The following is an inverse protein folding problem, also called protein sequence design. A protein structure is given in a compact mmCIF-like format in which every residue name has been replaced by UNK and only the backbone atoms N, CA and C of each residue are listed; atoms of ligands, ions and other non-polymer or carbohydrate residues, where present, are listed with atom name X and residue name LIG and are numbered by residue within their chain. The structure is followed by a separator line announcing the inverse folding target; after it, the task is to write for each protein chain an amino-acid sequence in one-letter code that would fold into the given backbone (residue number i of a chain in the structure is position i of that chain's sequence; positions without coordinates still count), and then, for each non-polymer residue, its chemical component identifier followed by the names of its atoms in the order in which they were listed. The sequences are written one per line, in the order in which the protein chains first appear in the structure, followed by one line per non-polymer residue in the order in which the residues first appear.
data_IF_119155195038
#
_entry.id   IF_119155195038
#
_cell.length_a   1.000
_cell.length_b   1.000
_cell.length_c   1.000
_cell.angle_alpha   90.00
_cell.angle_beta   90.00
_cell.angle_gamma   90.00
#
_symmetry.space_group_name_H-M   'P 1'
#
loop_
_entity.id
_entity.type
_entity.pdbx_description
1 polymer ?
#
# COMPACT_ATOMS: atom_id res chain seq x y z
N UNK A 1 16.24 3.61 -17.42
CA UNK A 1 15.25 3.68 -16.43
C UNK A 1 15.00 5.04 -15.24
N UNK A 2 13.88 5.96 -15.29
CA UNK A 2 13.93 7.10 -14.41
C UNK A 2 13.82 6.96 -12.87
N UNK A 3 13.92 8.31 -12.38
CA UNK A 3 14.01 8.04 -10.73
C UNK A 3 13.14 9.31 -10.64
N UNK A 4 12.50 8.74 -9.45
CA UNK A 4 10.86 10.25 -8.91
C UNK A 4 11.92 11.18 -8.98
N UNK A 5 13.25 11.61 -8.53
CA UNK A 5 14.36 12.57 -8.55
C UNK A 5 14.68 13.44 -10.34
N UNK A 6 13.50 12.71 -11.09
CA UNK A 6 13.81 13.54 -12.42
C UNK A 6 12.11 14.10 -12.62
N UNK A 7 11.31 14.10 -11.56
CA UNK A 7 10.55 14.88 -12.10
C UNK A 7 10.05 15.77 -10.65
N UNK A 8 9.32 17.17 -10.73
CA UNK A 8 9.00 17.95 -9.66
C UNK A 8 7.48 18.13 -9.32
N UNK A 9 6.98 16.94 -10.10
CA UNK A 9 5.19 16.17 -9.28
C UNK A 9 4.83 15.51 -9.97
N UNK A 10 4.04 14.66 -9.43
CA UNK A 10 3.48 13.23 -10.03
C UNK A 10 1.94 13.86 -10.92
N UNK A 11 1.82 15.66 -10.81
CA UNK A 11 1.25 15.70 -11.61
C UNK A 11 1.00 16.09 -13.35
N UNK A 12 2.30 15.94 -13.14
CA UNK A 12 3.19 16.28 -14.52
C UNK A 12 3.99 15.08 -14.93
N UNK A 13 3.15 14.00 -14.85
CA UNK A 13 3.37 12.37 -15.34
C UNK A 13 3.50 12.41 -17.42
N UNK A 14 4.49 11.86 -17.59
CA UNK A 14 4.19 11.39 -18.90
C UNK A 14 2.94 11.02 -19.52
N UNK A 15 2.58 10.82 -20.91
CA UNK A 15 1.94 10.47 -21.42
C UNK A 15 1.43 8.73 -21.14
N UNK A 16 2.26 7.83 -21.01
CA UNK A 16 2.20 6.71 -20.58
C UNK A 16 3.51 6.17 -19.57
N UNK A 17 3.73 6.01 -18.20
CA UNK A 17 4.55 5.60 -17.32
C UNK A 17 4.68 4.13 -17.23
N UNK A 18 5.30 2.99 -17.00
CA UNK A 18 5.60 2.02 -16.54
C UNK A 18 6.65 2.36 -15.38
N UNK A 19 6.43 1.23 -14.35
CA UNK A 19 6.81 1.13 -13.02
C UNK A 19 7.10 -0.29 -12.86
N UNK A 20 8.16 -0.54 -12.84
CA UNK A 20 8.79 -2.10 -12.89
C UNK A 20 8.61 -2.15 -11.24
N UNK A 21 7.59 -3.17 -10.16
CA UNK A 21 7.91 -3.24 -8.57
C UNK A 21 8.70 -4.37 -8.36
N UNK A 22 9.80 -3.61 -8.66
CA UNK A 22 11.04 -5.19 -8.50
C UNK A 22 11.14 -4.96 -6.66
N UNK A 23 11.35 -4.36 -5.92
CA UNK A 23 10.82 -3.55 -4.30
C UNK A 23 10.05 -4.34 -3.38
N UNK A 24 9.01 -5.22 -4.87
CA UNK A 24 7.77 -5.77 -4.07
C UNK A 24 7.52 -7.12 -4.02
N UNK A 25 7.06 -7.72 -3.05
CA UNK A 25 6.76 -9.64 -3.33
C UNK A 25 5.28 -9.94 -3.56
N UNK A 26 5.31 -10.72 -4.69
CA UNK A 26 3.80 -11.54 -4.73
C UNK A 26 4.49 -13.02 -3.71
N UNK A 27 3.32 -12.78 -2.84
CA UNK A 27 2.83 -13.95 -2.11
C UNK A 27 1.70 -14.89 -2.40
N UNK A 28 1.36 -16.09 -2.80
CA UNK A 28 0.91 -16.92 -3.15
C UNK A 28 0.13 -17.77 -1.52
N UNK A 29 -0.97 -17.95 -1.95
CA UNK A 29 -1.74 -19.11 -0.86
C UNK A 29 -2.77 -19.85 -1.56
N UNK A 30 -2.38 -21.32 -1.67
CA UNK A 30 -2.82 -22.09 -2.03
C UNK A 30 -3.48 -23.25 -1.66
N UNK A 31 -4.38 -24.08 -1.89
CA UNK A 31 -4.90 -25.19 -1.18
C UNK A 31 -6.29 -25.09 -0.64
N UNK A 32 -7.12 -26.14 -0.42
CA UNK A 32 -8.56 -26.10 0.33
C UNK A 32 -8.62 -25.03 1.15
N UNK A 33 -7.82 -24.66 1.90
CA UNK A 33 -8.32 -23.91 3.04
C UNK A 33 -8.16 -22.99 2.99
N UNK A 34 -7.49 -22.37 1.60
CA UNK A 34 -7.02 -20.81 1.50
C UNK A 34 -7.72 -19.57 2.11
N UNK A 35 -9.16 -19.88 2.02
CA UNK A 35 -9.75 -18.50 2.05
C UNK A 35 -10.31 -19.08 3.80
N UNK A 36 -10.44 -19.77 4.16
CA UNK A 36 -10.94 -19.88 5.64
C UNK A 36 -9.51 -19.76 6.44
N UNK A 37 -8.34 -20.13 6.17
CA UNK A 37 -6.67 -19.50 6.42
C UNK A 37 -7.09 -18.24 7.01
N UNK A 38 -6.76 -17.22 5.52
CA UNK A 38 -6.77 -16.16 5.64
C UNK A 38 -7.71 -15.48 6.41
N UNK A 39 -9.07 -16.29 5.98
CA UNK A 39 -9.78 -15.07 6.75
C UNK A 39 -9.60 -15.50 8.47
N UNK A 40 -9.22 -16.24 8.79
CA UNK A 40 -8.63 -15.96 10.34
C UNK A 40 -7.25 -15.10 10.39
N UNK A 41 -6.56 -14.83 9.56
CA UNK A 41 -5.22 -14.08 9.58
C UNK A 41 -5.19 -12.47 9.43
N UNK A 42 -6.34 -12.51 8.56
CA UNK A 42 -6.42 -10.96 7.74
C UNK A 42 -7.65 -10.27 8.03
N UNK A 43 -7.58 -8.83 8.20
CA UNK A 43 -8.45 -7.88 9.15
C UNK A 43 -9.35 -7.70 7.82
N UNK A 44 -9.69 -7.72 6.61
CA UNK A 44 -10.55 -7.95 5.43
C UNK A 44 -11.67 -9.09 5.54
N UNK A 45 -12.74 -9.00 4.88
CA UNK A 45 -13.80 -10.23 4.83
C UNK A 45 -13.47 -10.84 3.58
N UNK A 46 -12.82 -11.94 3.74
CA UNK A 46 -12.52 -12.74 2.25
C UNK A 46 -13.29 -13.40 1.83
N UNK A 47 -14.48 -13.53 2.89
CA UNK A 47 -15.50 -14.75 2.14
C UNK A 47 -16.71 -14.05 1.53
N UNK A 48 -16.59 -12.76 1.43
CA UNK A 48 -17.15 -11.38 0.14
C UNK A 48 -17.08 -11.17 -0.54
N UNK A 49 -15.45 -11.67 -1.19
CA UNK A 49 -14.55 -11.45 -2.25
C UNK A 49 -14.96 -12.65 -3.02
N UNK A 50 -15.64 -12.22 -4.31
CA UNK A 50 -15.30 -13.07 -5.68
C UNK A 50 -13.89 -13.49 -5.94
N UNK A 51 -13.96 -14.28 -7.17
CA UNK A 51 -12.65 -14.20 -8.14
C UNK A 51 -12.68 -12.99 -8.87
N UNK A 52 -11.42 -12.98 -8.74
CA UNK A 52 -10.90 -11.57 -9.46
C UNK A 52 -11.25 -10.22 -8.76
N UNK A 53 -11.70 -10.40 -7.70
CA UNK A 53 -11.72 -9.44 -7.07
C UNK A 53 -11.00 -9.00 -5.75
N UNK A 54 -10.10 -8.21 -5.56
CA UNK A 54 -9.26 -7.23 -4.46
C UNK A 54 -9.78 -6.33 -3.38
N UNK A 55 -8.83 -6.39 -2.34
CA UNK A 55 -8.91 -5.12 -1.20
C UNK A 55 -7.83 -5.04 -0.25
N UNK A 56 -7.38 -3.94 0.22
CA UNK A 56 -6.96 -4.06 1.05
C UNK A 56 -6.96 -4.66 2.25
N UNK A 57 -5.73 -5.01 3.06
CA UNK A 57 -5.63 -5.90 4.69
C UNK A 57 -4.86 -5.98 5.00
N UNK A 58 -4.68 -5.91 6.59
CA UNK A 58 -3.25 -5.91 7.33
C UNK A 58 -3.22 -7.60 7.94
N UNK A 59 -2.60 -8.03 8.57
CA UNK A 59 -1.87 -9.40 8.46
C UNK A 59 -1.48 -8.40 9.86
N UNK A 60 -2.11 -9.02 10.84
CA UNK A 60 -1.81 -8.43 12.87
C UNK A 60 -1.00 -9.48 13.25
N UNK A 61 -0.42 -8.90 14.39
CA UNK A 61 0.82 -9.99 15.43
C UNK A 61 -0.97 -9.69 16.20
N UNK A 62 -0.53 -10.92 17.79
CA UNK A 62 -1.29 -10.95 18.37
C UNK A 62 -2.14 -9.98 19.50
N UNK A 63 -1.40 -8.44 19.50
CA UNK A 63 -1.43 -7.73 19.98
C UNK A 63 -2.28 -6.60 19.13
N UNK A 64 -2.73 -7.29 18.23
CA UNK A 64 -3.22 -6.14 16.58
C UNK A 64 -2.79 -5.01 16.03
N UNK A 65 -1.34 -5.13 16.35
CA UNK A 65 -0.16 -4.38 15.67
C UNK A 65 -0.09 -4.96 13.79
N UNK A 66 -0.40 -3.96 12.89
CA UNK A 66 0.26 -4.82 11.73
C UNK A 66 1.52 -5.43 11.48
N UNK A 67 1.71 -6.28 10.91
CA UNK A 67 3.05 -7.04 10.20
C UNK A 67 3.06 -6.34 9.24
N UNK A 68 1.92 -6.47 8.51
CA UNK A 68 2.28 -5.36 7.24
C UNK A 68 0.98 -5.03 6.49
N UNK A 69 0.54 -4.30 5.78
CA UNK A 69 -0.61 -4.16 4.89
C UNK A 69 -0.30 -4.72 3.07
N UNK A 70 -1.53 -5.41 3.20
CA UNK A 70 -1.20 -6.76 1.75
C UNK A 70 -1.84 -6.03 0.79
N UNK A 71 -2.08 -6.03 -0.38
CA UNK A 71 -3.48 -6.18 -1.40
C UNK A 71 -3.58 -7.63 -1.56
N UNK A 72 -4.99 -7.80 -0.99
CA UNK A 72 -4.74 -9.24 -1.67
C UNK A 72 -6.30 -9.62 -2.90
N UNK A 73 -5.89 -10.24 -3.75
CA UNK A 73 -6.50 -10.43 -4.82
C UNK A 73 -6.70 -11.92 -4.66
N UNK A 74 -8.16 -12.72 -4.93
CA UNK A 74 -8.99 -13.68 -4.80
C UNK A 74 -8.97 -14.16 -6.66
N UNK A 75 -8.27 -15.08 -7.07
CA UNK A 75 -7.93 -16.17 -7.53
C UNK A 75 -8.71 -17.47 -7.53
N UNK A 76 -9.10 -18.39 -8.90
CA UNK A 76 -9.94 -19.28 -8.67
C UNK A 76 -9.36 -20.32 -7.79
N UNK A 77 -7.91 -20.49 -7.91
CA UNK A 77 -7.25 -21.64 -7.43
C UNK A 77 -6.31 -21.05 -6.42
N UNK A 78 -5.92 -20.21 -6.47
CA UNK A 78 -5.36 -19.17 -4.66
C UNK A 78 -5.41 -17.84 -5.07
N UNK A 79 -4.96 -17.65 -3.61
CA UNK A 79 -4.86 -16.07 -3.13
C UNK A 79 -3.60 -15.21 -3.70
N UNK A 80 -4.02 -14.37 -4.42
CA UNK A 80 -2.23 -13.41 -4.10
C UNK A 80 -2.04 -12.25 -3.03
N UNK A 81 -1.50 -12.30 -2.13
CA UNK A 81 -0.80 -11.02 -1.37
C UNK A 81 -0.06 -10.28 -2.09
N UNK A 82 0.11 -8.75 -2.28
CA UNK A 82 1.13 -7.96 -2.83
C UNK A 82 1.70 -7.06 -1.56
N UNK A 83 3.10 -7.26 -1.48
CA UNK A 83 3.53 -5.92 -0.31
C UNK A 83 4.78 -5.89 -0.67
N UNK A 84 5.59 -4.92 0.33
CA UNK A 84 6.87 -4.31 -0.02
C UNK A 84 7.80 -5.68 0.40
N UNK A 85 8.73 -5.79 -0.48
CA UNK A 85 10.04 -6.85 0.40
C UNK A 85 10.69 -6.75 1.05
N UNK A 86 10.69 -5.97 1.77
CA UNK A 86 11.67 -5.57 3.06
C UNK A 86 10.70 -6.41 4.10
N UNK A 87 9.71 -6.65 4.28
CA UNK A 87 8.43 -6.67 5.38
C UNK A 87 8.25 -8.52 5.04
N UNK A 88 8.77 -9.02 4.07
CA UNK A 88 8.12 -10.59 3.69
C UNK A 88 8.92 -10.92 4.66
N UNK A 89 10.57 -10.84 5.28
CA UNK A 89 10.81 -11.92 6.16
C UNK A 89 10.77 -11.64 7.39
N UNK A 90 10.05 -10.63 7.71
CA UNK A 90 9.29 -10.78 8.64
C UNK A 90 7.84 -11.39 8.78
N UNK A 91 6.77 -11.07 7.92
CA UNK A 91 6.05 -11.61 8.24
C UNK A 91 5.87 -12.82 7.72
N UNK A 92 6.10 -13.66 6.69
CA UNK A 92 6.11 -14.93 6.15
C UNK A 92 6.19 -15.97 7.28
N UNK A 93 6.87 -16.01 7.90
CA UNK A 93 7.34 -16.77 8.97
C UNK A 93 6.22 -16.51 10.14
N UNK A 94 5.54 -15.94 10.28
CA UNK A 94 4.68 -15.52 11.19
C UNK A 94 3.16 -15.96 10.36
N UNK A 95 3.32 -15.60 9.21
CA UNK A 95 1.55 -16.44 8.42
C UNK A 95 1.87 -17.59 8.43
N UNK A 96 2.99 -18.45 8.23
CA UNK A 96 3.31 -20.12 8.20
C UNK A 96 3.16 -20.47 9.47
N UNK A 97 3.40 -19.73 10.68
CA UNK A 97 3.27 -20.60 11.86
C UNK A 97 1.94 -20.67 11.82
N UNK A 98 0.94 -19.98 11.54
CA UNK A 98 -0.44 -20.48 11.68
C UNK A 98 -0.56 -21.28 10.83
N UNK A 99 -0.35 -22.14 9.42
CA UNK A 99 -0.22 -22.89 8.79
C UNK A 99 -0.74 -23.78 8.59
N UNK A 100 0.05 -24.73 10.31
CA UNK A 100 0.59 -26.01 10.40
C UNK A 100 -0.68 -26.90 10.36
N UNK A 101 -1.90 -26.31 10.78
CA UNK A 101 -3.37 -27.59 10.71
C UNK A 101 -3.64 -27.11 9.86
N UNK A 102 -3.48 -26.37 8.62
CA UNK A 102 -4.69 -25.69 7.67
C UNK A 102 -3.90 -26.68 6.11
N UNK A 103 -4.59 -27.20 5.29
CA UNK A 103 -4.36 -27.57 3.86
C UNK A 103 -3.93 -26.29 3.43
N UNK A 104 -2.96 -25.25 3.34
CA UNK A 104 -2.15 -24.51 2.83
C UNK A 104 -1.14 -24.64 2.47
N UNK A 105 -0.65 -23.97 0.95
CA UNK A 105 0.33 -24.09 0.99
C UNK A 105 1.21 -22.60 0.62
N UNK A 106 1.95 -21.99 1.23
CA UNK A 106 2.23 -20.38 1.27
C UNK A 106 3.67 -20.32 0.86
N UNK A 107 3.88 -19.19 -0.10
CA UNK A 107 4.90 -19.36 -1.08
C UNK A 107 5.71 -17.78 -1.65
N UNK A 108 6.60 -17.54 -1.69
CA UNK A 108 6.71 -16.29 -2.78
C UNK A 108 6.78 -16.93 -3.88
N UNK A 109 5.97 -15.77 -4.58
CA UNK A 109 6.03 -16.18 -6.43
C UNK A 109 7.18 -15.43 -7.19
N UNK A 110 7.61 -16.11 -7.29
CA UNK A 110 9.21 -16.39 -8.97
C UNK A 110 8.92 -16.18 -9.79
N UNK A 111 7.57 -16.50 -10.38
CA UNK A 111 7.04 -16.61 -11.78
C UNK A 111 6.02 -15.27 -12.39
N UNK A 112 6.29 -14.80 -11.65
CA UNK A 112 5.35 -13.14 -11.84
C UNK A 112 5.89 -11.83 -12.13
N UNK A 113 5.88 -11.21 -12.32
CA UNK A 113 5.96 -9.74 -12.32
C UNK A 113 4.91 -8.83 -11.81
N UNK A 114 5.31 -7.69 -11.36
CA UNK A 114 4.21 -6.84 -10.89
C UNK A 114 5.06 -5.48 -11.44
N UNK A 115 3.79 -4.94 -11.60
CA UNK A 115 4.05 -3.69 -12.33
C UNK A 115 2.91 -2.66 -12.30
N UNK A 116 3.44 -1.13 -12.53
CA UNK A 116 2.42 0.03 -12.56
C UNK A 116 2.38 0.76 -13.70
N UNK A 117 1.17 0.87 -13.79
CA UNK A 117 0.79 2.05 -15.19
C UNK A 117 0.24 3.36 -14.66
N UNK A 118 0.67 4.33 -15.31
CA UNK A 118 0.59 5.44 -14.96
C UNK A 118 0.36 6.14 -16.05
N UNK A 119 -0.29 7.37 -15.92
CA UNK A 119 -0.21 8.99 -17.30
C UNK A 119 -1.40 8.77 -17.54
N UNK A 120 -1.85 10.26 -18.39
CA UNK A 120 -2.99 10.10 -19.08
C UNK A 120 -3.78 9.25 -19.87
N UNK A 121 -2.57 8.84 -20.71
CA UNK A 121 -2.93 7.62 -21.79
C UNK A 121 -2.82 6.42 -21.09
N UNK A 122 -3.01 5.47 -19.63
CA UNK A 122 -2.94 4.30 -19.04
C UNK A 122 -4.26 4.14 -19.28
N UNK A 123 -5.32 4.45 -19.06
CA UNK A 123 -6.32 4.23 -19.25
C UNK A 123 -6.79 3.57 -20.90
N UNK A 124 -6.58 4.68 -21.90
CA UNK A 124 -6.47 4.33 -23.33
C UNK A 124 -5.60 2.65 -23.67
N UNK A 125 -4.59 2.84 -22.97
CA UNK A 125 -3.50 1.76 -23.05
C UNK A 125 -4.33 0.55 -22.74
N UNK A 126 -5.07 0.11 -21.58
CA UNK A 126 -5.39 -0.76 -20.54
C UNK A 126 -6.62 -1.21 -21.26
N UNK A 127 -7.48 -0.32 -22.17
CA UNK A 127 -8.80 -0.39 -22.40
C UNK A 127 -8.81 -1.35 -23.71
N UNK A 128 -7.07 -1.33 -24.76
CA UNK A 128 -6.77 -2.18 -25.73
C UNK A 128 -6.75 -3.75 -25.35
N UNK A 129 -6.34 -3.65 -23.98
CA UNK A 129 -5.75 -5.21 -23.37
C UNK A 129 -6.91 -5.61 -22.78
N UNK A 130 -7.85 -5.33 -22.61
CA UNK A 130 -9.10 -5.47 -21.43
C UNK A 130 -9.93 -6.19 -22.46
N UNK A 131 -10.22 -6.32 -23.74
CA UNK A 131 -11.60 -6.51 -24.20
C UNK A 131 -11.56 -8.33 -24.26
N UNK A 132 -10.99 -8.60 -23.71
CA UNK A 132 -11.75 -10.26 -23.28
C UNK A 132 -12.01 -10.96 -21.71
N UNK A 133 -12.12 -9.63 -21.18
CA UNK A 133 -11.65 -9.64 -19.37
C UNK A 133 -12.84 -10.70 -18.74
N UNK A 134 -12.44 -10.63 -17.40
CA UNK A 134 -13.53 -10.85 -16.84
C UNK A 134 -13.37 -9.36 -15.68
N UNK A 135 -14.45 -8.40 -15.66
CA UNK A 135 -13.77 -7.13 -15.08
C UNK A 135 -15.25 -7.10 -14.11
N UNK A 136 -14.43 -6.65 -12.77
CA UNK A 136 -15.52 -6.10 -11.89
C UNK A 136 -15.12 -4.36 -11.37
N UNK A 137 -15.55 -3.48 -10.73
CA UNK A 137 -15.36 -2.53 -10.51
C UNK A 137 -13.81 -1.85 -10.22
N UNK A 138 -12.69 -2.08 -9.59
CA UNK A 138 -11.75 -2.15 -9.22
C UNK A 138 -10.65 -3.02 -9.79
N UNK A 139 -11.25 -4.41 -10.81
CA UNK A 139 -10.13 -5.24 -10.91
C UNK A 139 -10.46 -6.12 -12.26
N UNK A 140 -9.31 -6.22 -13.38
CA UNK A 140 -10.19 -7.16 -14.18
C UNK A 140 -8.97 -8.38 -14.27
N UNK A 141 -9.66 -9.63 -14.79
CA UNK A 141 -8.77 -10.92 -14.85
C UNK A 141 -8.79 -11.09 -16.67
N UNK A 142 -7.90 -11.15 -16.94
CA UNK A 142 -7.37 -11.40 -19.16
C UNK A 142 -7.25 -13.24 -18.85
N UNK A 143 -7.57 -13.08 -20.24
CA UNK A 143 -7.94 -14.51 -20.14
C UNK A 143 -6.21 -15.53 -20.63
N UNK A 144 -5.16 -13.73 -20.48
CA UNK A 144 -3.90 -14.42 -20.27
C UNK A 144 -3.41 -15.04 -18.58
N UNK A 145 -4.23 -14.94 -17.39
CA UNK A 145 -4.18 -14.92 -16.34
C UNK A 145 -3.25 -13.78 -15.74
N UNK A 146 -3.60 -12.75 -16.71
CA UNK A 146 -2.85 -11.30 -15.35
C UNK A 146 -3.97 -10.69 -15.22
N UNK A 147 -4.10 -9.91 -13.65
CA UNK A 147 -4.45 -9.56 -13.03
C UNK A 147 -3.95 -7.83 -13.35
N UNK A 148 -5.08 -7.19 -13.54
CA UNK A 148 -5.30 -5.58 -13.52
C UNK A 148 -6.16 -5.23 -12.21
N UNK A 149 -5.57 -4.02 -11.37
CA UNK A 149 -5.86 -3.65 -10.21
C UNK A 149 -6.10 -2.03 -10.47
N UNK A 150 -7.85 -1.29 -11.02
CA UNK A 150 -7.49 0.05 -11.18
C UNK A 150 -7.28 0.94 -10.03
N UNK A 151 -6.66 1.66 -10.03
CA UNK A 151 -6.87 2.32 -8.41
C UNK A 151 -6.43 3.84 -8.92
N UNK A 152 -8.01 4.90 -8.18
CA UNK A 152 -8.43 6.00 -9.22
C UNK A 152 -7.68 7.07 -7.84
N UNK A 153 -6.69 6.76 -7.78
CA UNK A 153 -6.15 8.31 -6.84
C UNK A 153 -4.32 7.74 -6.67
N UNK A 154 -3.90 8.82 -6.82
CA UNK A 154 -3.99 10.41 -6.60
C UNK A 154 -4.69 10.48 -8.37
N UNK A 155 -4.31 9.99 -9.17
CA UNK A 155 -4.85 9.65 -10.63
C UNK A 155 -5.02 8.63 -10.94
N UNK A 156 -5.62 8.25 -12.11
CA UNK A 156 -5.90 7.18 -12.57
C UNK A 156 -4.84 6.46 -13.42
N UNK A 157 -4.59 5.06 -12.31
CA UNK A 157 -3.33 4.44 -12.15
C UNK A 157 -3.76 2.44 -12.21
N UNK A 158 -2.62 1.87 -12.92
CA UNK A 158 -3.24 0.28 -12.36
C UNK A 158 -1.77 -0.60 -11.65
N UNK A 159 -2.50 -1.31 -11.29
CA UNK A 159 -1.52 -1.99 -11.01
C UNK A 159 -1.77 -3.61 -11.86
N UNK A 160 -0.22 -3.76 -12.35
CA UNK A 160 -0.39 -5.07 -13.45
C UNK A 160 0.46 -6.19 -12.64
N UNK A 161 -0.34 -7.44 -12.56
CA UNK A 161 0.43 -8.94 -11.93
C UNK A 161 0.46 -9.76 -13.56
N UNK A 162 1.38 -10.40 -14.04
CA UNK A 162 1.97 -10.80 -15.12
C UNK A 162 2.35 -12.21 -14.91
N UNK A 163 2.05 -13.59 -15.35
CA UNK A 163 3.57 -13.94 -15.56
C UNK A 163 4.47 -13.97 -16.58
N UNK A 164 5.71 -14.11 -16.09
CA UNK A 164 6.87 -13.57 -16.84
C UNK A 164 7.07 -13.81 -17.99
N UNK A 165 6.21 -14.63 -18.15
CA UNK A 165 6.37 -15.29 -20.08
C UNK A 165 5.39 -14.28 -21.09
N UNK A 166 4.11 -13.42 -19.68
CA UNK A 166 3.35 -12.95 -20.43
C UNK A 166 3.95 -11.32 -20.18
N UNK A 167 4.51 -11.04 -19.53
CA UNK A 167 5.46 -10.01 -18.78
C UNK A 167 6.61 -9.55 -20.20
N UNK A 168 7.49 -10.39 -20.04
CA UNK A 168 8.07 -10.45 -21.40
C UNK A 168 7.56 -9.90 -22.42
N UNK A 169 6.75 -10.30 -23.13
CA UNK A 169 5.96 -10.10 -24.27
C UNK A 169 5.46 -8.61 -24.51
N UNK A 170 4.66 -8.24 -23.32
CA UNK A 170 4.66 -6.73 -22.80
C UNK A 170 5.30 -5.79 -22.71
N UNK A 171 6.54 -6.00 -22.10
CA UNK A 171 7.29 -5.35 -21.97
C UNK A 171 8.17 -4.83 -23.24
N UNK A 172 7.85 -5.68 -24.68
CA UNK A 172 8.38 -5.31 -25.82
C UNK A 172 7.99 -4.08 -26.16
N UNK A 173 6.71 -4.19 -26.17
CA UNK A 173 5.39 -3.31 -26.41
C UNK A 173 5.87 -1.74 -25.48
N UNK A 174 5.40 -1.94 -24.58
CA UNK A 174 5.49 -0.96 -23.54
C UNK A 174 6.87 -0.63 -23.74
N UNK A 175 8.07 -0.83 -23.72
CA UNK A 175 9.37 0.16 -23.81
C UNK A 175 9.46 0.93 -24.92
N UNK A 176 8.90 0.75 -26.32
CA UNK A 176 8.50 2.00 -27.52
C UNK A 176 7.48 3.12 -26.39
N UNK A 177 6.55 2.58 -25.91
CA UNK A 177 5.48 3.84 -25.72
C UNK A 177 5.52 4.02 -24.46
N UNK A 178 6.28 4.08 -23.73
CA UNK A 178 6.05 3.95 -22.05
C UNK A 178 7.13 4.66 -21.46
N UNK A 179 7.42 5.87 -20.70
CA UNK A 179 8.71 6.17 -19.92
C UNK A 179 8.67 5.30 -18.67
N UNK A 180 10.19 4.27 -18.41
CA UNK A 180 10.10 3.64 -17.64
C UNK A 180 10.35 4.52 -16.04
N UNK A 181 10.36 4.13 -15.30
CA UNK A 181 10.73 4.48 -14.31
C UNK A 181 10.33 3.61 -13.00
N UNK A 182 11.57 3.79 -11.91
CA UNK A 182 11.74 2.78 -11.01
C UNK A 182 10.59 3.00 -9.90
N UNK A 183 10.43 2.24 -8.77
CA UNK A 183 9.36 2.20 -7.62
C UNK A 183 9.04 3.30 -6.89
N UNK A 184 9.94 4.04 -7.04
CA UNK A 184 10.05 5.28 -6.13
C UNK A 184 8.64 6.21 -6.60
N UNK A 185 8.70 6.44 -7.82
CA UNK A 185 7.38 6.94 -8.43
C UNK A 185 6.13 6.30 -7.72
N UNK A 186 6.03 4.67 -8.06
CA UNK A 186 4.58 4.31 -7.45
C UNK A 186 4.76 4.62 -6.09
N UNK A 187 5.64 4.67 -5.50
CA UNK A 187 5.71 4.97 -3.79
C UNK A 187 5.28 6.04 -3.67
N UNK A 188 5.44 7.26 -4.24
CA UNK A 188 4.94 8.51 -4.71
C UNK A 188 3.71 8.52 -4.67
N UNK A 189 3.49 7.83 -5.82
CA UNK A 189 1.55 7.45 -6.18
C UNK A 189 0.53 7.11 -4.79
N UNK A 190 1.46 5.99 -3.96
CA UNK A 190 0.53 5.54 -3.17
C UNK A 190 0.55 6.88 -1.32
N UNK A 191 1.70 7.60 -1.02
CA UNK A 191 1.68 8.56 -0.13
C UNK A 191 1.00 9.42 -0.59
N UNK A 192 0.28 10.33 -2.15
CA UNK A 192 -0.61 10.54 -2.96
C UNK A 192 -1.81 10.25 -2.23
N UNK A 193 -1.53 8.85 -2.39
CA UNK A 193 -3.17 8.02 -2.34
C UNK A 193 -3.51 7.77 -1.21
N UNK A 194 -2.58 8.73 0.20
CA UNK A 194 -3.16 8.32 1.18
C UNK A 194 -2.89 6.80 1.37
N UNK A 195 -2.42 5.94 1.16
CA UNK A 195 -2.09 4.35 1.37
C UNK A 195 -1.05 4.00 1.57
N UNK A 196 -0.49 3.84 2.89
CA UNK A 196 0.43 3.53 3.36
C UNK A 196 0.46 1.97 3.71
N UNK A 197 1.88 1.14 2.74
CA UNK A 197 2.42 -0.15 3.22
C UNK A 197 3.48 0.42 4.29
N UNK A 198 3.90 -0.99 4.88
CA UNK A 198 4.49 -0.89 5.74
C UNK A 198 5.85 -1.34 5.12
N UNK A 199 7.38 -1.08 5.89
CA UNK A 199 8.32 -1.71 5.92
C UNK A 199 8.99 -2.19 6.99
N UNK A 200 10.20 -3.03 7.06
CA UNK A 200 10.66 -3.73 8.04
C UNK A 200 10.54 -3.35 8.94
N UNK A 201 11.30 -1.84 9.11
CA UNK A 201 11.64 -0.99 9.90
C UNK A 201 10.57 -0.43 10.88
N UNK A 202 9.56 -0.41 10.78
CA UNK A 202 8.12 -0.20 11.30
C UNK A 202 6.79 -1.18 11.85
N UNK A 203 7.21 -2.63 10.60
CA UNK A 203 6.40 -3.80 10.87
C UNK A 203 6.49 -3.58 12.63
N UNK A 204 4.62 -3.81 12.66
CA UNK A 204 4.24 -4.19 13.89
C UNK A 204 4.06 -3.03 15.27
N UNK A 205 4.30 -2.00 14.31
CA UNK A 205 4.20 -0.49 14.94
C UNK A 205 2.75 0.17 15.48
N UNK A 206 1.85 0.06 14.57
CA UNK A 206 1.22 0.72 14.29
C UNK A 206 -0.40 -0.59 14.13
N UNK A 207 -1.41 -0.13 14.70
CA UNK A 207 -2.58 -0.75 14.42
C UNK A 207 -3.45 -0.59 13.35
N UNK A 208 -3.84 -1.52 12.50
CA UNK A 208 -4.76 -1.06 10.94
C UNK A 208 -5.44 0.32 11.22
N UNK A 209 -6.25 0.56 12.35
CA UNK A 209 -7.05 2.08 12.25
C UNK A 209 -5.93 3.33 12.54
N UNK A 210 -4.41 3.15 12.78
CA UNK A 210 -3.81 4.10 12.74
C UNK A 210 -3.50 3.96 11.12
N UNK A 211 -3.23 3.14 10.35
CA UNK A 211 -2.88 3.32 9.11
C UNK A 211 -4.41 3.43 7.83
N UNK A 212 -5.68 4.40 8.47
CA UNK A 212 -6.92 4.40 8.10
C UNK A 212 -7.29 3.62 7.10
N UNK A 213 -6.83 2.30 7.24
CA UNK A 213 -7.38 0.86 6.74
C UNK A 213 -9.03 0.98 6.49
N UNK A 214 -9.72 1.37 7.77
CA UNK A 214 -10.94 1.75 8.49
C UNK A 214 -12.00 2.51 6.76
N UNK A 215 -10.94 3.43 6.54
CA UNK A 215 -11.82 4.56 5.47
C UNK A 215 -10.78 3.61 4.18
N UNK A 216 -10.14 2.92 3.77
CA UNK A 216 -9.72 2.13 2.85
C UNK A 216 -10.02 0.68 2.73
N UNK A 217 -11.74 0.37 3.20
CA UNK A 217 -12.40 -0.59 2.95
C UNK A 217 -11.44 -2.08 3.41
N UNK A 218 -10.47 -1.93 4.16
CA UNK A 218 -9.16 -2.96 4.91
C UNK A 218 -9.66 -3.36 5.61
N UNK A 219 -10.64 -2.94 6.53
CA UNK A 219 -10.90 -3.60 7.82
C UNK A 219 -12.81 -4.28 7.70
N UNK A 220 -12.84 -5.15 8.09
CA UNK A 220 -14.14 -6.13 8.57
C UNK A 220 -14.37 -5.72 10.21
N UNK A 221 -15.67 -4.84 10.67
CA UNK A 221 -15.94 -5.48 12.10
C UNK A 221 -16.86 -6.34 12.20
N UNK A 222 -17.49 -6.96 11.08
CA UNK A 222 -18.84 -8.13 10.96
C UNK A 222 -18.26 -9.41 10.77
N UNK A 223 -17.16 -9.33 10.81
CA UNK A 223 -16.41 -10.68 9.87
C UNK A 223 -16.51 -11.82 11.17
N UNK A 224 -16.15 -13.03 11.17
CA UNK A 224 -15.37 -13.77 12.31
C UNK A 224 -14.26 -13.68 13.10
N UNK A 225 -13.63 -14.28 13.73
CA UNK A 225 -12.57 -14.04 14.74
C UNK A 225 -11.17 -14.16 13.41
N UNK A 226 -10.34 -13.13 14.11
CA UNK A 226 -9.03 -12.89 13.26
C UNK A 226 -7.89 -12.67 14.32
N UNK A 227 -6.32 -12.80 14.25
CA UNK A 227 -5.78 -12.78 14.86
C UNK A 227 -5.52 -10.92 15.42
N UNK A 228 -5.55 -10.64 16.47
CA UNK A 228 -5.40 -9.37 16.82
C UNK A 228 -6.72 -8.77 16.73
N UNK A 229 -7.65 -9.08 16.27
CA UNK A 229 -8.84 -8.51 16.18
C UNK A 229 -9.07 -7.85 17.92
N UNK A 230 -9.17 -8.32 19.01
CA UNK A 230 -9.10 -7.82 20.26
C UNK A 230 -9.08 -6.24 20.46
N UNK A 231 -7.68 -6.02 19.96
CA UNK A 231 -7.22 -4.77 20.25
C UNK A 231 -7.89 -3.78 18.48
N UNK A 232 -8.49 -4.01 18.03
CA UNK A 232 -8.70 -3.82 16.61
C UNK A 232 -10.17 -3.13 17.03
N UNK A 233 -11.05 -4.21 17.64
CA UNK A 233 -12.08 -3.74 18.08
C UNK A 233 -12.21 -2.93 19.18
N UNK A 234 -11.67 -3.20 20.22
CA UNK A 234 -11.46 -1.64 21.35
C UNK A 234 -11.41 -0.47 20.59
N UNK A 235 -10.45 -0.29 19.37
CA UNK A 235 -9.97 0.64 18.91
C UNK A 235 -11.30 1.14 18.30
N UNK A 236 -12.01 1.06 17.93
CA UNK A 236 -13.65 1.19 17.50
C UNK A 236 -14.40 1.63 18.26
N UNK A 237 -14.62 0.70 18.87
CA UNK A 237 -15.73 0.14 19.83
C UNK A 237 -15.70 1.22 20.88
N UNK A 238 -14.80 1.67 21.73
CA UNK A 238 -14.08 1.80 22.90
C UNK A 238 -13.82 3.36 22.33
N UNK A 239 -13.13 3.81 21.44
CA UNK A 239 -12.65 4.75 21.05
C UNK A 239 -11.19 4.99 21.35
N UNK A 240 -10.87 3.86 21.46
CA UNK A 240 -9.14 3.97 21.95
C UNK A 240 -8.05 4.27 21.24
N UNK A 241 -8.66 4.37 20.06
CA UNK A 241 -7.59 4.74 18.75
C UNK A 241 -7.45 6.47 18.77
N UNK A 242 -6.90 7.25 19.08
CA UNK A 242 -6.22 8.95 19.16
C UNK A 242 -5.80 9.11 17.69
N UNK A 243 -5.32 8.29 16.90
CA UNK A 243 -4.06 8.87 16.14
C UNK A 243 -4.93 7.93 14.52
N UNK A 244 -4.15 8.88 13.15
CA UNK A 244 -4.79 8.83 12.45
C UNK A 244 -3.31 8.96 11.03
N UNK A 245 -3.47 8.24 10.31
CA UNK A 245 -2.48 8.74 9.26
C UNK A 245 -2.54 10.11 8.23
N UNK A 246 -1.80 10.76 8.20
CA UNK A 246 -2.01 12.18 7.15
C UNK A 246 -0.66 12.46 6.41
N UNK A 247 -1.02 13.16 5.41
CA UNK A 247 -0.23 13.25 4.43
C UNK A 247 0.95 15.05 5.40
N UNK A 248 1.94 14.61 5.11
CA UNK A 248 2.83 16.01 4.99
C UNK A 248 3.38 16.38 4.14
N UNK A 249 3.58 17.75 3.63
CA UNK A 249 5.03 18.00 2.89
C UNK A 249 5.38 19.04 2.74
N UNK A 250 6.64 19.32 2.38
CA UNK A 250 7.62 20.25 2.44
C UNK A 250 8.89 20.43 1.44
N UNK A 251 9.98 20.41 2.03
CA UNK A 251 11.31 20.56 1.81
C UNK A 251 12.19 19.66 2.46
N UNK A 252 13.07 19.44 2.16
CA UNK A 252 14.47 18.47 2.76
C UNK A 252 15.68 18.30 1.81
N UNK A 253 16.71 18.50 2.08
CA UNK A 253 18.20 17.88 1.89
C UNK A 253 18.38 16.64 1.32
N UNK A 254 17.84 15.82 2.65
CA UNK A 254 17.79 14.19 1.76
C UNK A 254 16.44 13.40 2.19
N UNK A 255 16.30 12.64 1.01
CA UNK A 255 14.83 12.21 1.44
C UNK A 255 14.70 11.25 2.69
N UNK A 256 13.41 11.65 3.48
CA UNK A 256 13.14 11.15 4.87
C UNK A 256 12.75 9.37 4.24
N UNK A 257 13.01 8.49 5.73
CA UNK A 257 12.73 7.53 5.71
C UNK A 257 11.97 6.64 6.56
N UNK A 258 11.02 5.59 6.46
CA UNK A 258 10.03 5.09 7.33
C UNK A 258 10.28 5.01 8.75
N UNK A 259 10.07 5.15 9.92
CA UNK A 259 10.14 4.98 11.47
C UNK A 259 10.75 6.62 11.85
N UNK A 260 11.42 7.25 11.02
CA UNK A 260 11.78 8.57 11.27
C UNK A 260 10.39 9.44 12.02
N UNK A 261 11.40 10.22 13.52
CA UNK A 261 10.22 10.89 13.85
C UNK A 261 9.46 12.29 13.62
N UNK A 262 8.61 12.58 13.61
CA UNK A 262 7.87 13.39 13.54
C UNK A 262 7.48 14.38 14.75
N UNK A 263 8.59 15.87 14.57
CA UNK A 263 7.66 16.83 15.76
C UNK A 263 7.50 18.14 15.46
N UNK A 264 6.49 18.48 16.28
CA UNK A 264 5.53 19.26 16.17
C UNK A 264 6.13 21.04 16.80
N UNK A 265 5.89 21.87 15.98
CA UNK A 265 5.97 23.15 16.80
C UNK A 265 5.06 23.84 17.84
N UNK A 266 5.76 23.65 18.82
CA UNK A 266 4.58 24.24 20.35
C UNK A 266 5.02 25.11 21.04
N UNK A 267 4.87 26.61 21.38
CA UNK A 267 5.08 27.36 22.18
C UNK A 267 7.04 27.33 21.56
N UNK A 268 7.19 27.81 20.56
CA UNK A 268 8.76 27.61 20.08
C UNK A 268 9.77 26.80 20.71
N UNK A 269 8.79 25.35 20.68
CA UNK A 269 10.01 23.97 21.22
C UNK A 269 9.13 22.94 20.24
N UNK A 270 10.07 21.68 20.13
CA UNK A 270 10.09 20.71 19.36
C UNK A 270 9.62 19.99 20.08
N UNK A 271 8.04 19.35 20.07
CA UNK A 271 7.86 17.90 20.64
C UNK A 271 7.15 16.36 19.57
N UNK A 272 8.01 15.47 20.03
CA UNK A 272 7.55 14.43 19.04
C UNK A 272 6.42 14.01 19.43
N UNK A 273 5.70 14.09 17.86
CA UNK A 273 4.27 13.79 18.28
C UNK A 273 3.94 12.39 16.97
N UNK A 274 4.79 12.33 16.01
CA UNK A 274 4.48 11.17 15.23
C UNK A 274 5.63 9.95 15.04
N UNK A 275 5.33 9.76 13.92
CA UNK A 275 6.67 8.73 12.93
C UNK A 275 6.12 8.51 11.45
N UNK A 276 7.00 8.93 10.45
CA UNK A 276 6.77 8.36 9.09
C UNK A 276 6.67 6.89 8.71
N UNK A 277 5.72 6.44 8.34
CA UNK A 277 5.10 5.50 7.02
C UNK A 277 5.55 5.34 5.94
N UNK A 278 5.91 6.28 5.49
CA UNK A 278 6.36 6.46 4.04
C UNK A 278 6.63 7.42 3.43
N UNK A 279 7.99 7.97 2.78
CA UNK A 279 8.57 9.13 2.31
C UNK A 279 8.96 9.07 0.73
N UNK A 280 8.83 9.90 0.15
CA UNK A 280 9.40 10.50 -1.23
C UNK A 280 9.88 12.17 -1.11
N UNK A 281 10.98 11.65 -2.51
CA UNK A 281 12.02 12.90 -2.66
C UNK A 281 11.61 13.36 -4.16
N UNK A 282 11.14 14.44 -4.37
CA UNK A 282 11.50 15.25 -6.20
C UNK A 282 12.54 15.79 -6.41
N UNK A 283 12.97 16.09 -7.78
CA UNK A 283 14.08 16.49 -7.87
C UNK A 283 14.25 17.91 -7.70
N UNK A 284 13.48 18.41 -6.76
CA UNK A 284 13.51 20.14 -6.43
C UNK A 284 13.75 20.53 -4.84
N UNK A 285 14.03 19.07 -4.56
CA UNK A 285 13.72 18.99 -2.85
C UNK A 285 13.04 19.07 -2.34
N UNK A 286 11.71 18.94 -2.57
CA UNK A 286 9.91 18.86 -2.20
C UNK A 286 9.99 17.26 -1.89
N UNK A 287 9.02 17.47 -0.77
CA UNK A 287 9.11 15.65 -0.21
C UNK A 287 7.38 15.77 0.18
N UNK A 288 7.46 14.73 0.03
CA UNK A 288 5.81 14.21 0.74
C UNK A 288 5.73 13.11 1.51
N UNK A 289 5.24 13.00 2.62
CA UNK A 289 5.44 12.08 3.17
C UNK A 289 4.06 11.64 3.79
N UNK A 290 3.71 10.36 4.63
CA UNK A 290 2.57 9.42 5.15
C UNK A 290 3.27 9.66 6.71
N UNK A 291 2.75 9.84 7.63
CA UNK A 291 3.29 10.10 8.85
C UNK A 291 1.68 9.53 10.06
N UNK A 292 1.69 8.76 10.39
CA UNK A 292 1.20 8.51 11.98
C UNK A 292 1.09 9.35 13.12
N UNK A 293 -0.07 10.68 13.22
CA UNK A 293 -0.24 11.78 14.13
C UNK A 293 -1.04 11.51 14.89
N UNK A 294 -1.25 12.46 16.20
CA UNK A 294 -2.85 12.42 16.53
C UNK A 294 -4.28 12.73 15.83
N UNK A 295 -5.15 12.45 15.87
CA UNK A 295 -6.61 12.61 14.99
C UNK A 295 -6.54 14.38 15.19
N UNK A 296 -6.11 14.82 16.32
CA UNK A 296 -6.71 16.05 16.55
C UNK A 296 -5.86 17.24 16.13
N UNK A 297 -4.74 16.75 15.25
CA UNK A 297 -3.66 17.40 14.69
C UNK A 297 -4.39 18.73 13.70
N UNK A 298 -3.76 19.81 14.30
CA UNK A 298 -4.16 21.42 13.49
C UNK A 298 -3.81 21.50 12.16
N UNK A 299 -4.36 21.26 11.10
CA UNK A 299 -3.85 21.75 9.73
C UNK A 299 -2.89 23.20 9.65
N UNK A 300 -2.52 24.41 10.47
CA UNK A 300 -1.81 24.99 10.86
C UNK A 300 -0.55 24.65 11.70
N UNK A 301 -0.04 23.19 11.54
CA UNK A 301 1.21 22.92 12.77
C UNK A 301 2.05 23.02 11.71
N UNK A 302 3.33 23.24 12.25
CA UNK A 302 4.56 23.46 11.33
C UNK A 302 4.98 22.24 12.04
N UNK A 303 5.47 21.16 11.02
CA UNK A 303 6.34 20.31 11.20
C UNK A 303 7.90 19.80 11.18
N UNK A 304 8.56 18.63 11.98
CA UNK A 304 9.98 18.87 11.23
C UNK A 304 9.87 17.46 10.99
N UNK A 305 11.30 16.61 10.68
CA UNK A 305 11.38 15.21 10.75
C UNK A 305 12.82 15.89 11.60
N UNK A 306 12.97 15.11 13.08
CA UNK A 306 13.57 14.64 13.99
C UNK A 306 15.32 14.76 13.68
N UNK A 307 15.37 14.03 12.63
CA UNK A 307 16.49 13.34 12.20
C UNK A 307 17.08 14.13 11.04
N UNK A 308 16.63 15.06 10.15
CA UNK A 308 16.62 15.68 9.22
C UNK A 308 16.86 17.28 9.55
N UNK A 309 17.67 18.08 9.69
CA UNK A 309 17.89 19.04 9.76
C UNK A 309 17.30 20.03 8.92
N UNK A 310 16.65 21.08 9.18
CA UNK A 310 16.12 22.05 8.29
C UNK A 310 14.85 21.25 7.58
N UNK A 311 14.10 20.73 7.78
CA UNK A 311 13.20 20.21 7.27
C UNK A 311 12.16 20.81 7.70
N UNK A 312 11.60 21.64 6.96
CA UNK A 312 10.25 21.85 7.24
C UNK A 312 8.52 21.09 6.67
N UNK A 313 7.72 21.53 7.00
CA UNK A 313 6.68 19.90 6.25
C UNK A 313 5.46 21.13 7.02
N UNK A 314 3.85 20.81 6.19
CA UNK A 314 2.75 21.11 6.15
C UNK A 314 1.96 20.37 5.98
N UNK A 315 0.85 20.79 6.94
CA UNK A 315 -0.30 19.21 6.14
C UNK A 315 -0.44 19.45 5.05
N UNK A 316 -1.05 18.38 4.34
CA UNK A 316 -1.88 18.05 3.21
C UNK A 316 -3.04 16.82 2.93
N UNK A 317 -4.41 17.83 2.74
CA UNK A 317 -5.53 16.84 2.69
C UNK A 317 -5.02 16.08 1.98
N UNK A 318 -5.59 14.43 2.50
CA UNK A 318 -5.90 13.09 1.91
C UNK A 318 -6.83 12.94 0.85
N UNK A 319 -6.69 12.52 0.39
CA UNK A 319 -8.01 12.22 -0.90
C UNK A 319 -9.40 11.23 -0.59
N UNK A 320 -9.37 10.87 0.44
CA UNK A 320 -10.85 10.85 1.51
C UNK A 320 -11.10 11.28 2.70
N UNK A 321 -12.00 10.79 3.13
CA UNK A 321 -12.15 11.02 4.74
C UNK A 321 -11.78 10.07 5.58
N UNK A 322 -10.87 10.29 7.05
CA UNK A 322 -10.48 9.53 7.76
C UNK A 322 -11.88 9.01 8.70
N UNK A 323 -12.80 8.09 8.78
CA UNK A 323 -13.74 7.46 9.46
C UNK A 323 -13.44 7.48 10.93
N UNK A 324 -14.59 8.58 11.53
CA UNK A 324 -14.18 8.37 13.26
C UNK A 324 -14.78 7.00 13.35
N UNK A 325 -14.09 6.39 14.59
CA UNK A 325 -14.38 4.97 14.87
C UNK A 325 -15.59 5.19 15.95
#
# INVERSE_FOLDING_TARGET
MRTLSQLENISKLPDLVLCPLDSWDLISVTGEDRITFLQGQLTCDLEKLKTGQQTLAAHCNPQGKAWTVVRVIVLEDRILLTQPSSVSEVQLPALKKYAAFSKVTIQKETEYKIFGLAGPKSAEYIAKEVNTATTHETSSLLDSGTVLIKQPYPSLRYLAIMKNTVAEAALIDLKSKAEIFDDSLWNAMNIAAGVGFLEAEISAQFIPQMLNLQALDGISFTKGCYIGQETVARAKYRGANKRAMFILTGRSNDCPKAGQTIEVLLNNNWKRVGAIVSACQYGDGHIEVLAVLPKDTNPEDIFQIKELEGSALYYAPLPYKIVED
#
